data_IF_486910997779
#
_entry.id   IF_486910997779
#
_cell.length_a   1.000
_cell.length_b   1.000
_cell.length_c   1.000
_cell.angle_alpha   90.00
_cell.angle_beta   90.00
_cell.angle_gamma   90.00
#
_symmetry.space_group_name_H-M   'P 1'
#
loop_
_entity.id
_entity.type
_entity.pdbx_description
1 polymer ?
#
# COMPACT_ATOMS: atom_id res chain seq x y z
N UNK A 1 -38.25 -22.23 -7.87
CA UNK A 1 -37.31 -21.52 -7.09
C UNK A 1 -36.56 -20.45 -7.76
N UNK A 2 -36.46 -19.82 -6.68
CA UNK A 2 -35.97 -18.84 -7.48
C UNK A 2 -33.88 -18.89 -7.41
N UNK A 3 -33.50 -19.31 -8.52
CA UNK A 3 -32.10 -19.56 -8.61
C UNK A 3 -31.55 -17.59 -8.26
N UNK A 4 -30.39 -18.25 -7.58
CA UNK A 4 -30.29 -16.31 -7.11
C UNK A 4 -29.44 -16.26 -7.84
N UNK A 5 -29.70 -15.27 -8.52
CA UNK A 5 -29.03 -14.38 -9.76
C UNK A 5 -27.44 -13.72 -9.59
N UNK A 6 -26.88 -14.79 -8.35
CA UNK A 6 -25.57 -13.91 -7.97
C UNK A 6 -24.30 -14.35 -8.24
N UNK A 7 -23.26 -13.87 -8.86
CA UNK A 7 -21.98 -14.21 -8.65
C UNK A 7 -20.97 -14.04 -7.37
N UNK A 8 -20.68 -15.16 -7.07
CA UNK A 8 -18.92 -14.48 -5.94
C UNK A 8 -17.80 -14.77 -6.72
N UNK A 9 -16.76 -14.24 -6.51
CA UNK A 9 -15.54 -14.74 -6.96
C UNK A 9 -14.48 -14.42 -6.16
N UNK A 10 -13.70 -14.69 -5.57
CA UNK A 10 -12.51 -14.74 -4.70
C UNK A 10 -11.21 -15.27 -5.41
N UNK A 11 -9.79 -14.81 -4.97
CA UNK A 11 -8.34 -15.01 -5.60
C UNK A 11 -7.43 -14.17 -4.20
N UNK A 12 -6.74 -15.27 -3.85
CA UNK A 12 -5.68 -14.60 -2.61
C UNK A 12 -4.59 -14.92 -3.13
N UNK A 13 -3.16 -14.58 -3.20
CA UNK A 13 -2.03 -14.15 -2.86
C UNK A 13 -1.75 -14.02 -1.77
N UNK A 14 -0.37 -14.93 -1.40
CA UNK A 14 0.46 -14.94 -0.10
C UNK A 14 1.85 -15.46 -0.17
N UNK A 15 2.78 -14.55 -0.02
CA UNK A 15 4.11 -15.10 0.08
C UNK A 15 5.11 -14.02 1.04
N UNK A 16 5.95 -14.40 1.20
CA UNK A 16 6.73 -13.54 2.50
C UNK A 16 6.35 -12.35 2.96
N UNK A 17 6.09 -11.45 1.39
CA UNK A 17 6.54 -9.80 1.54
C UNK A 17 5.25 -9.53 1.15
N UNK A 18 4.35 -10.31 0.67
CA UNK A 18 3.02 -9.22 0.39
C UNK A 18 1.85 -10.62 0.77
N UNK A 19 0.86 -9.52 0.74
CA UNK A 19 -0.41 -10.67 1.42
C UNK A 19 -1.67 -9.64 0.27
N UNK A 20 -1.99 -10.44 -0.72
CA UNK A 20 -3.65 -9.79 -1.34
C UNK A 20 -4.19 -10.49 -1.82
N UNK A 21 -5.84 -10.06 -1.89
CA UNK A 21 -7.06 -10.44 -2.33
C UNK A 21 -7.46 -9.64 -2.96
N UNK A 22 -8.41 -10.39 -3.88
CA UNK A 22 -9.33 -9.84 -4.39
C UNK A 22 -10.71 -10.39 -3.98
N UNK A 23 -11.81 -9.59 -3.77
CA UNK A 23 -13.22 -10.54 -3.66
C UNK A 23 -14.14 -9.46 -4.96
N UNK A 24 -15.04 -10.49 -5.87
CA UNK A 24 -15.90 -10.31 -6.54
C UNK A 24 -17.25 -10.67 -6.24
N UNK A 25 -18.03 -9.58 -6.08
CA UNK A 25 -19.94 -9.82 -5.81
C UNK A 25 -20.57 -9.25 -6.84
N UNK A 26 -20.99 -10.47 -7.51
CA UNK A 26 -22.38 -9.45 -8.66
C UNK A 26 -23.89 -9.93 -8.28
N UNK A 27 -24.44 -8.99 -8.41
CA UNK A 27 -26.07 -9.12 -8.40
C UNK A 27 -26.51 -8.61 -10.02
N UNK A 28 -27.14 -9.48 -10.12
CA UNK A 28 -27.84 -9.15 -11.32
C UNK A 28 -28.54 -7.95 -11.65
N UNK A 29 -28.39 -7.00 -12.12
CA UNK A 29 -29.20 -6.14 -12.27
C UNK A 29 -28.84 -5.60 -13.72
N UNK A 30 -30.28 -4.34 -14.28
CA UNK A 30 -30.29 -4.01 -15.75
C UNK A 30 -29.22 -3.35 -16.33
N UNK A 31 -28.06 -2.67 -15.23
CA UNK A 31 -26.84 -1.97 -15.92
C UNK A 31 -25.79 -2.37 -15.61
N UNK A 32 -24.65 -2.07 -16.43
CA UNK A 32 -23.31 -2.46 -15.83
C UNK A 32 -22.83 -1.40 -14.46
N UNK A 33 -22.69 -1.49 -13.44
CA UNK A 33 -21.84 -0.79 -12.19
C UNK A 33 -21.25 -1.49 -11.64
N UNK A 34 -20.13 -1.14 -11.64
CA UNK A 34 -18.98 -1.44 -10.67
C UNK A 34 -18.98 -0.48 -9.52
N UNK A 35 -18.63 -1.12 -8.61
CA UNK A 35 -17.97 -0.69 -6.95
C UNK A 35 -16.78 -1.25 -6.73
N UNK A 36 -16.20 -0.73 -6.76
CA UNK A 36 -14.68 -0.76 -5.86
C UNK A 36 -14.47 -0.33 -4.85
N UNK A 37 -13.78 -0.95 -3.92
CA UNK A 37 -13.20 -0.98 -2.72
C UNK A 37 -11.82 -1.11 -2.27
N UNK A 38 -10.40 -0.10 -2.63
CA UNK A 38 -9.52 -0.38 -2.41
C UNK A 38 -8.70 0.59 -1.72
N UNK A 39 -7.13 0.34 -1.06
CA UNK A 39 -6.81 1.23 -0.13
C UNK A 39 -6.14 2.71 -1.31
N UNK A 40 -5.86 3.81 -0.68
CA UNK A 40 -6.00 4.83 -1.22
C UNK A 40 -4.45 4.84 -1.64
N UNK A 41 -3.74 4.12 -1.36
CA UNK A 41 -2.20 3.63 -2.07
C UNK A 41 -2.34 3.02 -3.72
N UNK A 42 -3.67 2.48 -3.95
CA UNK A 42 -3.40 1.46 -4.49
C UNK A 42 -4.57 2.71 -5.96
N UNK A 43 -5.34 3.78 -5.84
CA UNK A 43 -6.18 4.32 -6.43
C UNK A 43 -6.32 4.50 -7.93
N UNK A 44 -4.51 4.74 -7.55
CA UNK A 44 -4.51 4.61 -9.67
C UNK A 44 -5.02 3.52 -10.29
N UNK A 45 -4.80 2.36 -9.25
CA UNK A 45 -4.78 0.94 -10.43
C UNK A 45 -7.00 0.77 -10.88
N UNK A 46 -7.61 2.13 -10.44
CA UNK A 46 -8.91 1.86 -10.23
C UNK A 46 -9.61 1.17 -11.45
N UNK A 47 -8.97 2.36 -12.69
CA UNK A 47 -9.66 2.35 -13.76
C UNK A 47 -8.75 1.17 -14.56
N UNK A 48 -7.31 0.70 -14.58
CA UNK A 48 -7.29 -0.48 -15.09
C UNK A 48 -8.62 -1.68 -14.73
N UNK A 49 -8.48 -1.68 -13.10
CA UNK A 49 -9.33 -2.88 -12.81
C UNK A 49 -10.74 -2.51 -13.32
N UNK A 50 -11.41 -2.02 -12.96
CA UNK A 50 -12.74 -1.50 -13.97
C UNK A 50 -13.13 -1.88 -15.18
N UNK A 51 -11.56 -1.36 -16.19
CA UNK A 51 -11.67 -1.69 -17.95
C UNK A 51 -11.88 -3.62 -17.71
N UNK A 52 -10.93 -4.28 -16.92
CA UNK A 52 -10.93 -5.74 -17.02
C UNK A 52 -11.85 -6.51 -17.29
N UNK A 53 -12.87 -5.84 -15.68
CA UNK A 53 -13.70 -6.39 -15.11
C UNK A 53 -15.15 -6.26 -15.93
N UNK A 54 -15.34 -4.83 -17.39
CA UNK A 54 -16.02 -4.46 -18.17
C UNK A 54 -16.15 -5.48 -19.48
N UNK A 55 -14.76 -5.83 -19.68
CA UNK A 55 -14.57 -6.75 -20.82
C UNK A 55 -15.12 -8.00 -20.87
N UNK A 56 -15.52 -8.45 -18.96
CA UNK A 56 -15.62 -9.95 -18.98
C UNK A 56 -16.87 -9.53 -18.65
N UNK A 57 -18.12 -8.68 -17.89
CA UNK A 57 -19.05 -8.76 -17.74
C UNK A 57 -19.67 -7.01 -17.70
N UNK A 58 -20.92 -7.90 -18.64
CA UNK A 58 -21.51 -7.24 -19.69
C UNK A 58 -22.62 -6.56 -18.76
N UNK A 59 -23.26 -7.21 -17.98
CA UNK A 59 -24.66 -6.64 -17.07
C UNK A 59 -24.61 -6.92 -15.81
N UNK A 60 -25.03 -5.99 -14.68
CA UNK A 60 -25.20 -6.40 -13.09
C UNK A 60 -24.35 -5.48 -12.21
N UNK A 61 -24.63 -5.41 -10.93
CA UNK A 61 -23.73 -4.26 -10.39
C UNK A 61 -22.60 -5.63 -9.16
N UNK A 62 -21.63 -5.03 -10.15
CA UNK A 62 -20.19 -6.00 -8.98
C UNK A 62 -19.62 -5.28 -8.19
N UNK A 63 -19.47 -5.71 -7.13
CA UNK A 63 -18.59 -5.38 -6.27
C UNK A 63 -17.43 -5.86 -6.48
N UNK A 64 -16.47 -5.13 -5.86
CA UNK A 64 -14.58 -5.51 -5.97
C UNK A 64 -14.13 -5.00 -4.88
N UNK A 65 -14.01 -5.79 -4.36
CA UNK A 65 -12.85 -5.30 -2.79
C UNK A 65 -11.82 -6.22 -3.06
N UNK A 66 -10.66 -4.69 -3.00
CA UNK A 66 -8.96 -5.26 -3.41
C UNK A 66 -8.13 -5.00 -1.84
N UNK A 67 -7.77 -6.11 -1.35
CA UNK A 67 -6.65 -5.72 -0.20
C UNK A 67 -5.55 -6.09 -1.13
N UNK A 68 -4.35 -5.45 -0.80
CA UNK A 68 -2.91 -5.34 -0.80
C UNK A 68 -2.10 -5.19 0.77
N UNK A 69 -1.49 -6.04 1.53
CA UNK A 69 -0.68 -5.62 2.45
C UNK A 69 0.84 -6.18 2.50
N UNK A 70 1.40 -5.39 2.56
CA UNK A 70 2.60 -5.38 2.35
C UNK A 70 3.45 -5.75 3.56
N UNK A 71 4.06 -6.82 3.87
CA UNK A 71 4.60 -6.92 5.42
C UNK A 71 5.88 -6.40 4.96
N UNK A 72 6.39 -5.21 6.15
CA UNK A 72 7.62 -4.01 5.95
C UNK A 72 8.72 -5.07 6.45
N UNK A 73 9.81 -5.44 5.80
CA UNK A 73 10.89 -6.14 6.50
C UNK A 73 11.77 -4.91 7.20
N UNK A 74 12.41 -5.31 8.32
CA UNK A 74 13.45 -4.23 9.00
C UNK A 74 14.32 -4.01 8.07
N UNK A 75 14.82 -4.26 6.90
CA UNK A 75 15.56 -3.45 5.86
C UNK A 75 15.01 -2.16 5.10
N UNK A 76 13.69 -2.09 5.50
CA UNK A 76 12.68 -1.34 4.52
C UNK A 76 13.10 -0.07 5.08
N UNK A 77 13.34 0.23 6.76
CA UNK A 77 13.63 1.32 7.70
C UNK A 77 15.33 1.32 7.31
N UNK A 78 15.48 3.03 6.59
CA UNK A 78 16.95 3.65 6.58
C UNK A 78 16.86 4.61 7.60
N UNK A 79 17.96 4.71 8.24
CA UNK A 79 18.28 5.51 8.77
C UNK A 79 19.72 6.21 8.24
N UNK A 80 19.49 7.44 7.75
CA UNK A 80 20.31 8.47 6.78
C UNK A 80 21.27 8.28 8.55
N UNK A 81 22.53 7.51 8.41
CA UNK A 81 23.44 7.46 9.52
C UNK A 81 24.44 8.49 9.04
N UNK A 82 24.53 9.15 8.46
CA UNK A 82 25.77 10.26 8.05
C UNK A 82 24.88 11.63 8.77
N UNK A 83 23.47 12.11 8.46
CA UNK A 83 22.75 12.70 8.68
C UNK A 83 22.66 13.02 10.25
N UNK A 84 22.44 11.70 10.84
CA UNK A 84 22.07 11.71 12.09
C UNK A 84 23.66 11.97 13.13
N UNK A 85 24.29 11.14 12.67
CA UNK A 85 26.07 11.59 13.21
C UNK A 85 26.33 12.83 12.91
N UNK A 86 26.49 13.61 11.91
CA UNK A 86 26.76 14.88 11.62
C UNK A 86 26.06 15.68 12.80
N UNK A 87 24.66 15.89 12.86
CA UNK A 87 24.04 16.74 13.42
C UNK A 87 24.11 16.15 15.26
N UNK A 88 24.31 14.98 15.30
CA UNK A 88 24.73 14.92 17.03
C UNK A 88 26.20 15.39 17.29
N UNK A 89 26.79 15.26 16.28
CA UNK A 89 28.30 16.34 16.40
C UNK A 89 28.77 17.56 16.32
N UNK A 90 27.80 18.19 15.84
CA UNK A 90 26.87 19.68 15.79
C UNK A 90 26.43 19.99 16.75
N UNK A 91 25.65 19.40 17.90
CA UNK A 91 24.85 19.76 18.74
C UNK A 91 25.93 19.36 19.74
N UNK A 92 26.79 18.92 20.15
CA UNK A 92 27.68 18.37 21.06
C UNK A 92 28.50 19.96 20.93
N UNK A 93 29.18 20.06 19.73
CA UNK A 93 29.87 21.62 19.36
C UNK A 93 29.28 22.74 20.40
N UNK A 94 27.70 23.03 19.92
CA UNK A 94 26.87 24.04 20.17
C UNK A 94 26.65 24.13 21.33
N UNK A 95 26.20 22.95 22.09
CA UNK A 95 26.26 23.08 23.75
C UNK A 95 27.40 23.87 24.11
N UNK A 96 28.82 22.91 24.10
CA UNK A 96 29.95 23.48 24.23
C UNK A 96 30.05 24.94 24.46
N UNK A 97 29.58 25.43 23.38
CA UNK A 97 29.88 26.89 22.81
C UNK A 97 28.99 28.11 23.74
N UNK A 98 27.53 27.26 23.91
CA UNK A 98 26.12 27.94 24.72
C UNK A 98 26.26 27.62 26.19
N UNK A 99 27.51 27.27 26.52
CA UNK A 99 27.71 26.44 28.31
C UNK A 99 26.13 25.85 28.03
N UNK A 100 25.48 24.91 27.59
CA UNK A 100 24.54 24.36 27.86
C UNK A 100 24.79 22.69 28.00
N UNK A 101 24.04 22.01 28.83
CA UNK A 101 24.30 20.54 28.76
C UNK A 101 24.54 20.19 26.92
N UNK A 102 25.04 19.04 27.09
CA UNK A 102 25.13 18.48 26.15
C UNK A 102 24.05 17.15 25.69
N UNK A 103 23.89 16.94 24.82
CA UNK A 103 22.57 16.16 23.97
C UNK A 103 22.78 14.46 24.67
N UNK A 104 21.95 13.90 25.21
CA UNK A 104 21.82 12.59 25.87
C UNK A 104 21.10 12.04 24.97
N UNK A 105 20.60 11.92 24.35
CA UNK A 105 19.49 11.05 23.52
C UNK A 105 19.39 12.07 22.38
N UNK A 106 18.98 10.50 21.44
CA UNK A 106 19.18 10.41 20.06
C UNK A 106 17.85 10.41 19.37
N UNK A 107 16.36 10.07 20.00
CA UNK A 107 15.36 9.94 20.13
C UNK A 107 14.59 11.83 18.87
N UNK A 108 15.20 12.70 19.86
CA UNK A 108 14.65 14.55 19.18
C UNK A 108 15.41 14.20 17.80
N UNK A 109 16.67 13.70 17.66
CA UNK A 109 17.13 13.55 16.12
C UNK A 109 16.49 12.65 15.21
N UNK A 110 15.99 11.62 15.42
CA UNK A 110 14.80 11.09 14.35
C UNK A 110 13.76 11.74 14.22
N UNK A 111 13.48 12.83 14.79
CA UNK A 111 12.06 13.98 13.73
C UNK A 111 12.59 15.05 13.32
N UNK A 112 14.07 15.00 13.07
CA UNK A 112 14.78 15.97 12.22
C UNK A 112 14.50 15.45 10.64
N UNK A 113 13.78 16.49 9.61
CA UNK A 113 13.90 16.29 8.36
C UNK A 113 15.51 15.77 7.92
N UNK A 114 15.42 14.53 7.08
CA UNK A 114 16.79 13.70 6.74
C UNK A 114 17.37 13.04 7.09
N UNK A 115 17.09 12.76 8.57
CA UNK A 115 17.50 11.85 9.59
C UNK A 115 17.00 10.23 9.38
N UNK A 116 15.55 10.57 9.39
CA UNK A 116 14.40 9.29 8.89
C UNK A 116 14.42 9.13 7.59
N UNK A 117 14.68 8.38 6.47
CA UNK A 117 14.64 8.31 5.43
C UNK A 117 12.84 7.93 4.99
N UNK A 118 12.13 9.26 4.45
CA UNK A 118 11.03 9.05 4.02
C UNK A 118 10.41 8.12 3.10
N UNK A 119 11.71 7.77 2.03
CA UNK A 119 11.56 6.94 1.12
C UNK A 119 10.60 5.62 1.20
N UNK A 120 11.16 5.40 2.78
CA UNK A 120 10.78 4.30 3.41
C UNK A 120 9.60 4.08 3.49
N UNK A 121 8.75 5.17 3.71
CA UNK A 121 7.49 4.92 3.92
C UNK A 121 6.31 4.80 2.39
N UNK A 122 7.20 5.18 1.21
CA UNK A 122 6.56 5.36 0.14
C UNK A 122 6.80 4.50 -0.67
N UNK A 123 7.47 2.98 -0.39
CA UNK A 123 7.73 1.47 -1.16
C UNK A 123 6.57 1.10 -1.70
N UNK A 124 5.41 1.68 -2.11
CA UNK A 124 4.18 1.08 -3.21
C UNK A 124 4.40 0.63 -4.40
N UNK A 125 5.16 -0.03 -4.72
CA UNK A 125 5.74 -0.64 -5.99
C UNK A 125 4.21 -0.71 -7.16
N UNK A 126 4.06 0.24 -7.66
CA UNK A 126 2.81 0.32 -7.82
C UNK A 126 2.65 -0.59 -9.51
N UNK A 127 3.77 -0.99 -9.90
CA UNK A 127 3.68 -1.86 -10.95
C UNK A 127 3.96 -3.35 -10.44
N UNK A 128 4.84 -3.56 -9.41
CA UNK A 128 4.45 -4.85 -9.48
C UNK A 128 3.55 -5.44 -8.18
N UNK A 129 2.98 -4.53 -8.01
CA UNK A 129 1.41 -4.37 -6.96
C UNK A 129 0.40 -4.88 -8.10
N UNK A 130 0.13 -3.79 -9.23
CA UNK A 130 -0.53 -4.04 -10.28
C UNK A 130 -0.64 -5.46 -10.87
N UNK A 131 0.69 -5.44 -11.42
CA UNK A 131 0.47 -7.43 -11.94
C UNK A 131 -0.12 -8.35 -11.38
N UNK A 132 0.07 -8.17 -9.62
CA UNK A 132 -0.37 -8.94 -8.83
C UNK A 132 -1.67 -8.77 -8.90
N UNK A 133 -1.97 -7.94 -8.75
CA UNK A 133 -3.98 -7.43 -8.70
C UNK A 133 -4.62 -7.88 -9.85
N UNK A 134 -4.02 -7.73 -11.01
CA UNK A 134 -4.56 -8.50 -12.56
C UNK A 134 -4.69 -9.79 -12.60
N UNK A 135 -3.55 -10.16 -12.09
CA UNK A 135 -3.37 -12.29 -12.05
C UNK A 135 -4.59 -12.33 -11.20
N UNK A 136 -4.96 -11.92 -9.74
CA UNK A 136 -6.15 -12.08 -8.58
C UNK A 136 -7.12 -12.29 -9.32
N UNK A 137 -7.31 -11.26 -10.62
CA UNK A 137 -8.41 -10.79 -10.97
C UNK A 137 -8.97 -11.36 -12.10
N UNK A 138 -8.16 -12.10 -12.74
CA UNK A 138 -8.58 -13.32 -13.44
C UNK A 138 -8.58 -14.37 -12.90
N UNK A 139 -7.68 -14.70 -12.12
CA UNK A 139 -8.60 -16.05 -11.00
C UNK A 139 -9.53 -16.11 -10.83
N UNK A 140 -10.45 -14.44 -10.47
CA UNK A 140 -11.36 -14.28 -9.46
C UNK A 140 -12.65 -13.82 -9.99
N UNK A 141 -12.41 -13.80 -11.52
CA UNK A 141 -13.46 -13.31 -12.83
C UNK A 141 -14.27 -14.94 -13.88
#
# INVERSE_FOLDING_TARGET
MLLSMTGFGDARFQDERVSASVELRAVNNRYFKISMKCSEAYASLEGDIERIVRETISRGTVHVAVRLNRQWSADEFALNTVALKSYWSQLQVAARELGAAPPTEIGPLLAVPGVVEEETRRHVDLQADGEIIKRLLGEAL
#
